data_IF_630796084275
#
_entry.id   IF_630796084275
#
_cell.length_a   1.000
_cell.length_b   1.000
_cell.length_c   1.000
_cell.angle_alpha   90.00
_cell.angle_beta   90.00
_cell.angle_gamma   90.00
#
_symmetry.space_group_name_H-M   'P 1'
#
loop_
_entity.id
_entity.type
_entity.pdbx_description
1 polymer ?
#
# COMPACT_ATOMS: atom_id res chain seq x y z
N UNK A 1 -5.66 0.53 6.39
CA UNK A 1 -4.27 0.65 6.40
C UNK A 1 -3.64 0.47 4.30
N UNK A 2 -3.64 1.83 3.48
CA UNK A 2 -3.13 1.13 2.72
C UNK A 2 -2.02 -0.18 2.23
N UNK A 3 -2.32 -1.21 1.33
CA UNK A 3 -1.91 -1.92 1.24
C UNK A 3 -1.52 -2.06 -0.60
N UNK A 4 -1.26 -3.09 -1.28
CA UNK A 4 -0.82 -3.03 -2.07
C UNK A 4 -1.71 -2.51 -3.52
N UNK A 5 -3.07 -2.90 -3.45
CA UNK A 5 -4.04 -2.25 -4.54
C UNK A 5 -4.22 -0.72 -4.06
N UNK A 6 -4.35 -0.41 -2.87
CA UNK A 6 -4.64 1.02 -2.90
C UNK A 6 -3.33 2.21 -2.78
N UNK A 7 -2.37 1.31 -3.10
CA UNK A 7 -0.58 1.77 -3.37
C UNK A 7 -0.32 1.93 -4.82
N UNK A 8 -1.15 1.10 -5.38
CA UNK A 8 -1.34 1.20 -6.56
C UNK A 8 -2.35 1.80 -7.61
N UNK A 9 -3.05 2.47 -6.90
CA UNK A 9 -4.20 3.11 -7.19
C UNK A 9 -3.39 4.58 -6.96
N UNK A 10 -2.95 4.79 -5.83
CA UNK A 10 -2.48 5.60 -5.92
C UNK A 10 -1.09 6.45 -6.57
N UNK A 11 -0.41 5.26 -7.41
CA UNK A 11 0.41 5.31 -8.30
C UNK A 11 -0.18 5.75 -9.98
N UNK A 12 -1.69 5.68 -10.18
CA UNK A 12 -1.88 5.67 -10.87
C UNK A 12 -2.65 7.01 -11.37
N UNK A 13 -3.11 7.22 -9.85
CA UNK A 13 -3.76 8.89 -9.74
C UNK A 13 -2.70 9.99 -9.72
N UNK A 14 -1.05 9.67 -9.83
CA UNK A 14 -0.35 10.08 -9.76
C UNK A 14 0.47 10.67 -10.96
N UNK A 15 0.10 9.64 -12.30
CA UNK A 15 0.73 9.73 -13.43
C UNK A 15 0.41 10.90 -14.17
N UNK A 16 -0.56 11.90 -14.03
CA UNK A 16 -0.50 13.05 -14.90
C UNK A 16 0.67 14.25 -13.83
N UNK A 17 1.45 14.07 -12.87
CA UNK A 17 2.49 14.63 -12.88
C UNK A 17 3.41 14.09 -13.25
N UNK A 18 4.05 12.96 -14.55
CA UNK A 18 5.22 12.86 -15.26
C UNK A 18 5.29 13.63 -16.49
N UNK A 19 6.66 14.53 -16.43
CA UNK A 19 6.88 15.45 -17.36
C UNK A 19 6.66 17.00 -16.53
N UNK A 20 6.19 17.09 -15.31
CA UNK A 20 6.22 18.09 -14.37
C UNK A 20 7.68 18.36 -13.79
N UNK A 21 7.78 19.66 -13.38
CA UNK A 21 8.99 19.99 -12.80
C UNK A 21 8.95 21.02 -11.52
N UNK A 22 9.23 20.41 -10.65
CA UNK A 22 8.98 20.86 -9.11
C UNK A 22 9.81 21.87 -9.23
N UNK A 23 8.51 23.02 -9.01
CA UNK A 23 8.56 24.53 -8.85
C UNK A 23 9.04 24.97 -7.43
N UNK A 24 8.25 24.39 -6.37
CA UNK A 24 8.35 24.67 -4.96
C UNK A 24 7.93 23.49 -3.90
N UNK A 25 8.38 22.89 -3.10
CA UNK A 25 8.65 22.15 -1.86
C UNK A 25 7.80 23.16 -0.58
N UNK A 26 6.69 22.31 -0.14
CA UNK A 26 6.26 22.90 0.78
C UNK A 26 5.79 21.83 2.12
N UNK A 27 5.99 21.79 3.35
CA UNK A 27 5.86 21.42 4.59
C UNK A 27 4.91 22.08 5.58
N UNK A 28 3.66 21.79 4.95
CA UNK A 28 2.18 23.15 6.06
C UNK A 28 2.55 22.33 7.39
N UNK A 29 2.69 23.87 7.88
CA UNK A 29 2.79 23.64 9.75
C UNK A 29 1.28 23.36 10.05
N UNK A 30 1.11 21.97 10.71
CA UNK A 30 0.13 21.52 11.27
C UNK A 30 -0.05 21.06 12.75
N UNK A 31 -0.64 21.46 13.16
CA UNK A 31 -1.06 21.23 15.12
C UNK A 31 -0.57 19.71 15.38
N UNK A 32 -0.54 18.30 14.29
CA UNK A 32 -0.45 17.20 14.63
C UNK A 32 0.27 16.20 14.28
N UNK A 33 0.83 14.98 14.51
CA UNK A 33 1.91 14.32 14.51
C UNK A 33 2.13 14.57 13.16
N UNK A 34 3.70 14.67 13.06
CA UNK A 34 4.47 15.18 11.62
C UNK A 34 5.40 13.43 11.12
N UNK A 35 4.95 13.48 10.12
CA UNK A 35 5.36 11.96 9.24
C UNK A 35 7.07 12.34 9.72
N UNK A 36 7.68 10.74 9.46
CA UNK A 36 8.74 10.77 8.75
C UNK A 36 9.48 11.35 8.07
N UNK A 37 10.62 12.27 7.89
CA UNK A 37 11.29 13.01 6.39
C UNK A 37 12.14 12.19 6.74
N UNK A 38 13.18 12.43 5.56
CA UNK A 38 14.80 12.43 5.63
C UNK A 38 14.87 12.24 4.15
N UNK A 39 16.01 13.27 4.10
CA UNK A 39 16.66 14.18 4.57
C UNK A 39 16.09 15.03 5.24
N UNK A 40 16.24 15.72 6.66
CA UNK A 40 15.67 17.01 7.02
C UNK A 40 14.67 18.10 5.82
N UNK A 41 13.31 18.28 6.54
CA UNK A 41 12.55 18.91 5.07
C UNK A 41 13.25 20.22 4.68
N UNK A 42 14.18 21.20 5.45
CA UNK A 42 15.02 22.29 4.80
C UNK A 42 15.72 21.93 4.13
N UNK A 43 16.00 20.58 3.45
CA UNK A 43 17.01 20.76 2.67
C UNK A 43 16.47 20.11 1.22
N UNK A 44 15.33 19.58 1.14
CA UNK A 44 14.34 19.20 -0.06
C UNK A 44 14.08 20.76 -0.92
N UNK A 45 14.05 21.85 -0.68
CA UNK A 45 13.86 22.48 -1.98
C UNK A 45 15.23 22.50 -2.28
N UNK A 46 16.35 22.34 -2.03
CA UNK A 46 17.93 22.35 -2.89
C UNK A 46 17.92 21.33 -3.67
N UNK A 47 17.24 20.26 -2.95
CA UNK A 47 17.11 18.52 -3.78
C UNK A 47 16.41 18.51 -4.81
N UNK A 48 15.51 19.17 -4.78
CA UNK A 48 14.40 19.05 -5.39
C UNK A 48 13.74 19.76 -6.98
N UNK A 49 14.17 21.28 -6.25
CA UNK A 49 13.63 22.33 -7.17
C UNK A 49 14.07 22.33 -8.20
N UNK A 50 13.75 22.45 -9.59
CA UNK A 50 14.04 22.45 -10.72
C UNK A 50 14.23 20.73 -11.24
N UNK A 51 14.19 19.69 -10.60
CA UNK A 51 14.40 18.70 -11.28
C UNK A 51 12.76 18.12 -11.79
N UNK A 52 12.84 17.47 -12.50
CA UNK A 52 11.91 16.84 -13.76
C UNK A 52 11.20 15.47 -13.28
N UNK A 53 9.77 15.40 -12.71
CA UNK A 53 9.09 14.10 -12.62
C UNK A 53 9.37 13.07 -14.05
N UNK A 54 9.77 12.02 -13.85
CA UNK A 54 10.02 11.59 -14.75
C UNK A 54 9.40 10.07 -15.09
N UNK A 55 8.71 9.31 -14.06
CA UNK A 55 8.21 7.88 -13.40
C UNK A 55 7.88 8.03 -12.41
N UNK A 56 6.56 7.23 -12.23
CA UNK A 56 5.59 7.37 -10.89
C UNK A 56 5.59 5.43 -11.08
N UNK A 57 6.79 5.32 -9.94
CA UNK A 57 6.54 3.76 -9.84
C UNK A 57 5.72 2.85 -8.36
N UNK A 58 5.40 1.78 -8.30
CA UNK A 58 5.28 1.50 -7.11
C UNK A 58 6.48 0.16 -6.50
N UNK A 59 6.80 -0.27 -5.42
CA UNK A 59 7.73 -1.18 -5.07
C UNK A 59 6.54 -1.36 -3.84
N UNK A 60 6.24 -2.95 -3.81
CA UNK A 60 5.14 -3.30 -2.68
C UNK A 60 4.25 -2.08 -1.91
N UNK A 61 4.37 -1.69 -0.91
CA UNK A 61 3.24 -0.96 -0.50
C UNK A 61 3.74 0.77 -0.27
N UNK A 62 4.70 0.97 -1.62
CA UNK A 62 5.29 2.07 -1.69
C UNK A 62 5.28 2.61 -2.56
N UNK A 63 4.68 4.10 -3.10
CA UNK A 63 4.76 5.11 -3.96
C UNK A 63 6.04 5.66 -3.93
N UNK A 64 7.11 5.67 -5.37
CA UNK A 64 8.14 6.24 -5.67
C UNK A 64 7.69 7.29 -6.82
N UNK A 65 8.11 8.75 -6.54
CA UNK A 65 8.43 9.31 -7.75
C UNK A 65 9.97 9.62 -8.15
N UNK A 66 9.86 9.28 -9.41
CA UNK A 66 11.91 9.29 -10.11
C UNK A 66 11.60 10.53 -10.33
N UNK A 67 12.75 11.28 -9.97
CA UNK A 67 13.18 12.56 -10.61
C UNK A 67 14.41 12.29 -11.81
N UNK A 68 14.36 13.07 -13.02
CA UNK A 68 15.71 12.89 -13.81
C UNK A 68 16.82 13.20 -13.29
N UNK A 69 17.85 12.19 -13.61
CA UNK A 69 19.17 11.74 -12.96
C UNK A 69 20.33 13.47 -13.33
N UNK A 70 20.07 14.26 -14.51
CA UNK A 70 21.16 14.67 -14.67
C UNK A 70 21.00 16.09 -14.74
N UNK A 71 20.29 16.28 -13.59
CA UNK A 71 20.05 17.78 -12.82
C UNK A 71 20.85 18.10 -12.02
N UNK A 72 21.89 19.30 -12.53
CA UNK A 72 23.09 19.92 -11.51
C UNK A 72 24.19 19.06 -11.13
N UNK A 73 24.06 18.04 -12.41
CA UNK A 73 25.49 17.38 -11.94
C UNK A 73 25.25 16.17 -10.33
N UNK A 74 23.57 15.97 -9.93
CA UNK A 74 23.65 15.25 -8.87
C UNK A 74 23.06 13.91 -8.64
N UNK A 75 23.20 13.36 -8.24
CA UNK A 75 22.99 11.75 -8.27
C UNK A 75 21.42 11.68 -8.44
N UNK A 76 20.92 10.69 -8.94
CA UNK A 76 19.23 10.10 -9.42
C UNK A 76 18.70 10.33 -8.24
N UNK A 77 17.55 10.83 -7.76
CA UNK A 77 17.16 10.70 -6.69
C UNK A 77 15.80 10.08 -6.63
N UNK A 78 15.15 9.51 -5.81
CA UNK A 78 13.68 8.73 -5.52
C UNK A 78 12.89 9.42 -4.63
N UNK A 79 11.71 10.10 -4.81
CA UNK A 79 10.82 10.08 -3.31
C UNK A 79 10.53 8.94 -3.21
N UNK A 80 10.35 8.40 -2.12
CA UNK A 80 9.47 7.02 -1.33
C UNK A 80 8.74 7.33 -0.23
N UNK A 81 7.13 7.65 -0.66
CA UNK A 81 6.15 7.33 -0.21
C UNK A 81 5.80 6.01 0.74
N UNK A 82 5.64 6.09 2.21
CA UNK A 82 5.25 5.22 2.84
C UNK A 82 4.16 5.36 3.25
N UNK A 83 2.99 5.33 3.16
CA UNK A 83 1.39 5.76 3.75
C UNK A 83 0.86 4.89 4.84
N UNK A 84 1.86 3.58 5.04
CA UNK A 84 1.71 2.95 6.29
C UNK A 84 -0.32 2.88 6.55
N UNK A 85 -0.80 3.32 7.58
CA UNK A 85 -2.27 3.30 8.12
C UNK A 85 -3.00 4.16 7.29
N UNK A 86 -2.82 5.26 7.14
CA UNK A 86 -3.46 6.73 6.84
C UNK A 86 -3.26 7.48 5.45
N UNK A 87 -1.69 7.36 5.15
CA UNK A 87 -1.15 8.09 4.42
C UNK A 87 -2.33 7.84 2.69
N UNK A 88 -2.39 9.09 2.25
CA UNK A 88 -2.48 9.07 0.56
C UNK A 88 -1.71 9.88 -0.22
N UNK A 89 -1.46 9.44 -1.17
CA UNK A 89 -0.27 10.19 -2.55
C UNK A 89 -1.87 10.81 -3.15
N UNK A 90 -1.61 11.80 -3.67
CA UNK A 90 -3.14 12.38 -4.68
C UNK A 90 -2.12 13.13 -5.71
N UNK A 91 -2.68 13.85 -6.40
CA UNK A 91 -3.22 15.49 -7.27
C UNK A 91 -4.35 15.85 -6.99
N UNK A 92 -4.49 17.53 -6.80
CA UNK A 92 -5.57 18.11 -6.48
C UNK A 92 -5.94 18.47 -5.02
N UNK A 93 -6.95 18.30 -5.15
CA UNK A 93 -7.37 18.62 -3.53
C UNK A 93 -7.80 17.89 -2.31
N UNK A 94 -6.79 17.90 -1.62
CA UNK A 94 -7.37 16.65 -0.19
C UNK A 94 -8.23 16.22 0.29
N UNK A 95 -8.83 15.55 1.44
CA UNK A 95 -10.03 15.18 1.94
C UNK A 95 -9.88 16.18 2.78
N UNK A 96 -9.16 16.67 3.60
CA UNK A 96 -8.82 18.09 4.36
C UNK A 96 -7.65 18.00 4.19
N UNK A 97 -7.30 19.65 4.31
CA UNK A 97 -6.07 21.00 4.73
C UNK A 97 -5.25 20.46 5.63
N UNK A 98 -6.20 19.74 6.40
CA UNK A 98 -5.39 19.93 8.22
C UNK A 98 -4.48 18.85 8.52
N UNK A 99 -5.00 17.83 7.21
CA UNK A 99 -3.58 16.57 7.43
C UNK A 99 -2.83 16.56 6.32
N UNK A 100 -2.50 17.53 5.69
CA UNK A 100 -1.48 17.62 4.15
C UNK A 100 0.02 17.75 5.05
N UNK A 101 0.60 16.95 4.62
CA UNK A 101 2.01 16.89 5.35
C UNK A 101 3.23 17.35 4.02
N UNK A 102 3.17 17.00 3.13
CA UNK A 102 3.99 17.61 1.70
C UNK A 102 3.02 17.95 0.75
N UNK A 103 3.68 19.28 -0.20
CA UNK A 103 3.18 19.62 -1.25
C UNK A 103 4.47 19.92 -2.35
N UNK A 104 4.18 19.02 -3.43
CA UNK A 104 5.55 19.48 -4.78
C UNK A 104 4.36 20.61 -5.76
N UNK A 105 4.87 21.66 -5.62
CA UNK A 105 4.10 22.73 -6.81
C UNK A 105 5.14 22.30 -7.89
N UNK A 106 4.25 21.74 -9.17
CA UNK A 106 4.68 21.06 -10.34
C UNK A 106 4.22 22.25 -11.23
N UNK A 107 5.01 22.74 -12.44
CA UNK A 107 4.96 23.26 -13.45
C UNK A 107 5.34 22.65 -15.17
N UNK A 108 4.40 22.49 -15.39
CA UNK A 108 4.50 21.73 -17.18
C UNK A 108 3.95 20.32 -16.98
N UNK A 109 3.38 19.87 -15.95
CA UNK A 109 2.39 19.24 -15.76
C UNK A 109 1.03 19.24 -16.20
N UNK A 110 0.63 17.79 -16.56
CA UNK A 110 -0.96 17.91 -15.96
C UNK A 110 -1.71 18.13 -15.33
N UNK A 111 -1.21 18.54 -14.48
CA UNK A 111 -1.35 18.80 -12.55
C UNK A 111 -0.33 19.89 -12.36
N UNK A 112 -1.25 20.78 -11.17
CA UNK A 112 0.04 21.76 -10.28
C UNK A 112 0.36 21.19 -9.58
N UNK A 113 -0.12 20.09 -8.33
CA UNK A 113 0.62 19.81 -7.32
C UNK A 113 0.54 18.16 -7.17
N UNK A 114 1.64 17.73 -6.68
CA UNK A 114 1.37 16.46 -5.64
C UNK A 114 1.27 16.63 -4.40
N UNK A 115 0.06 16.45 -3.38
CA UNK A 115 -0.29 16.63 -2.11
C UNK A 115 0.08 14.65 -1.27
N UNK A 116 1.09 14.94 -0.30
CA UNK A 116 0.73 13.83 0.58
C UNK A 116 0.19 14.10 1.99
N UNK A 117 -1.33 13.53 1.94
CA UNK A 117 -2.05 13.53 3.02
C UNK A 117 -1.63 12.52 3.99
N UNK A 118 -1.63 12.73 5.46
CA UNK A 118 -1.90 11.57 6.20
C UNK A 118 -2.41 12.07 8.12
N UNK A 119 -3.78 11.50 7.73
CA UNK A 119 -4.35 11.65 8.93
C UNK A 119 -3.51 11.42 10.40
N UNK A 120 -3.34 10.02 10.39
CA UNK A 120 -2.22 10.15 11.82
C UNK A 120 -0.80 10.14 11.87
N UNK A 121 -0.28 10.86 10.49
CA UNK A 121 1.03 10.94 11.13
C UNK A 121 1.62 9.99 11.12
N UNK A 122 1.73 8.78 10.60
CA UNK A 122 2.14 7.28 10.71
C UNK A 122 3.49 6.97 9.15
N UNK A 123 2.54 7.94 8.20
CA UNK A 123 3.83 7.63 7.04
C UNK A 123 5.24 8.38 7.55
N UNK A 124 5.95 7.93 5.84
CA UNK A 124 6.86 8.32 6.10
C UNK A 124 7.35 8.53 4.53
N UNK A 125 8.26 9.82 4.23
CA UNK A 125 8.68 10.63 2.83
C UNK A 125 10.11 10.49 3.03
N UNK A 126 10.85 9.88 2.22
CA UNK A 126 11.96 10.21 2.23
C UNK A 126 12.92 10.41 0.56
N UNK A 127 13.98 10.85 0.33
CA UNK A 127 14.29 11.30 -0.65
C UNK A 127 15.91 10.30 -0.17
N UNK A 128 15.66 9.33 -1.32
CA UNK A 128 16.62 8.30 -1.28
C UNK A 128 17.56 8.55 -2.90
N UNK A 129 18.70 8.34 -2.62
CA UNK A 129 19.53 7.60 -4.03
C UNK A 129 19.27 6.29 -4.50
N UNK A 130 19.77 6.05 -5.80
CA UNK A 130 19.43 4.87 -6.74
C UNK A 130 20.06 3.54 -5.37
N UNK A 131 20.84 3.96 -4.83
CA UNK A 131 21.57 3.02 -4.13
C UNK A 131 20.89 3.23 -2.50
N UNK A 132 20.21 3.98 -2.48
CA UNK A 132 19.57 3.64 -0.71
C UNK A 132 18.37 2.92 -1.66
N UNK A 133 17.71 3.32 -2.58
CA UNK A 133 16.88 2.24 -2.80
C UNK A 133 17.22 1.20 -3.16
N UNK A 134 17.90 0.66 -3.74
CA UNK A 134 18.50 -0.90 -3.67
C UNK A 134 18.78 -1.26 -2.16
N UNK A 135 19.35 -0.88 -1.14
CA UNK A 135 19.60 -1.32 -0.13
C UNK A 135 18.11 -1.43 0.81
N UNK A 136 17.48 -0.27 0.78
CA UNK A 136 16.72 -0.39 1.67
C UNK A 136 14.77 -1.25 1.00
N UNK A 137 15.09 -1.51 -0.48
CA UNK A 137 13.96 -1.85 -1.07
C UNK A 137 13.97 -2.72 -2.09
N UNK A 138 15.17 -3.02 -2.03
CA UNK A 138 15.78 -3.99 -3.23
C UNK A 138 15.70 -5.73 -2.51
N UNK A 139 16.16 -6.69 -3.33
CA UNK A 139 15.87 -8.26 -3.16
C UNK A 139 16.36 -8.78 -1.95
N UNK A 140 17.19 -8.04 -1.53
CA UNK A 140 17.89 -8.56 -0.04
C UNK A 140 16.68 -8.22 1.06
N UNK A 141 15.82 -7.13 0.75
CA UNK A 141 14.62 -6.68 1.76
C UNK A 141 13.29 -7.36 1.67
N UNK A 142 12.94 -7.11 0.43
CA UNK A 142 11.60 -7.43 -0.06
C UNK A 142 11.46 -9.06 -0.95
N UNK A 143 11.12 -9.45 -1.03
CA UNK A 143 10.35 -9.98 -1.93
C UNK A 143 9.90 -10.27 -3.30
N UNK A 144 9.64 -11.20 -3.93
CA UNK A 144 8.64 -10.78 -5.19
C UNK A 144 7.43 -10.30 -4.84
N UNK A 145 7.31 -8.86 -5.68
CA UNK A 145 5.64 -8.60 -6.21
C UNK A 145 5.10 -9.54 -6.33
N UNK A 146 3.63 -9.78 -5.10
CA UNK A 146 2.42 -10.27 -5.06
C UNK A 146 2.03 -10.52 -6.26
N UNK A 147 1.74 -9.20 -7.25
CA UNK A 147 1.10 -9.15 -8.70
C UNK A 147 2.16 -10.01 -9.41
N UNK A 148 3.54 -10.19 -9.81
CA UNK A 148 3.86 -10.97 -10.85
C UNK A 148 4.74 -11.92 -10.49
N UNK A 149 4.59 -12.18 -8.84
CA UNK A 149 5.62 -13.51 -8.78
C UNK A 149 5.07 -14.84 -9.00
N UNK A 150 5.70 -15.49 -9.83
CA UNK A 150 5.09 -17.31 -10.22
C UNK A 150 4.96 -18.35 -9.14
N UNK A 151 4.11 -18.90 -9.49
CA UNK A 151 3.20 -19.70 -9.22
C UNK A 151 3.93 -20.88 -8.23
N UNK A 152 5.37 -21.25 -9.03
CA UNK A 152 6.36 -22.18 -8.83
C UNK A 152 7.32 -21.43 -7.46
N UNK A 153 7.79 -20.52 -8.09
CA UNK A 153 8.93 -19.29 -6.96
C UNK A 153 7.89 -19.75 -5.58
N UNK A 154 6.48 -19.30 -5.54
CA UNK A 154 5.29 -18.54 -4.32
C UNK A 154 5.45 -19.77 -3.63
N UNK A 155 5.00 -20.98 -4.52
CA UNK A 155 4.94 -22.54 -3.77
C UNK A 155 6.78 -23.05 -2.75
N UNK A 156 7.38 -22.87 -3.60
CA UNK A 156 8.77 -23.16 -3.11
C UNK A 156 8.97 -22.45 -1.73
N UNK A 157 8.62 -21.34 -2.00
CA UNK A 157 8.90 -20.43 -0.90
C UNK A 157 8.65 -20.52 0.22
N UNK A 158 7.16 -20.53 0.40
CA UNK A 158 6.12 -20.94 1.39
C UNK A 158 6.03 -22.16 1.95
N UNK A 159 6.42 -22.96 1.19
CA UNK A 159 6.54 -24.67 1.72
C UNK A 159 7.51 -24.90 2.61
N UNK A 160 8.60 -24.06 2.38
CA UNK A 160 9.83 -24.15 3.22
C UNK A 160 10.02 -23.92 4.63
N UNK A 161 8.58 -23.06 5.20
CA UNK A 161 8.71 -22.18 6.13
C UNK A 161 7.91 -23.43 7.18
N UNK A 162 8.05 -23.11 8.30
CA UNK A 162 7.45 -23.86 9.36
C UNK A 162 6.80 -23.06 10.44
N UNK A 163 5.99 -21.81 9.86
CA UNK A 163 5.29 -20.67 10.56
C UNK A 163 3.99 -21.00 10.05
N UNK A 164 3.26 -20.15 10.66
CA UNK A 164 1.68 -20.25 10.46
C UNK A 164 1.77 -19.07 9.18
N UNK A 165 0.45 -19.79 8.21
CA UNK A 165 0.07 -19.45 6.90
C UNK A 165 0.00 -17.59 6.58
N UNK A 166 -0.61 -16.93 7.76
CA UNK A 166 -1.06 -15.97 7.44
C UNK A 166 0.04 -15.17 8.15
N UNK A 167 0.75 -14.91 9.02
CA UNK A 167 2.03 -14.16 9.62
C UNK A 167 3.39 -14.10 8.72
N UNK A 168 3.36 -15.57 7.43
CA UNK A 168 4.39 -15.69 6.55
C UNK A 168 3.58 -15.15 5.80
N UNK A 169 2.54 -14.72 5.06
CA UNK A 169 2.19 -14.07 4.05
C UNK A 169 2.15 -12.43 4.28
N UNK A 170 2.12 -12.11 5.47
CA UNK A 170 2.57 -10.48 6.10
C UNK A 170 3.85 -9.92 5.54
N UNK A 171 4.80 -11.39 5.76
CA UNK A 171 5.98 -10.96 5.91
C UNK A 171 6.46 -11.00 4.46
N UNK A 172 6.86 -9.41 4.01
CA UNK A 172 7.21 -8.30 2.58
C UNK A 172 8.42 -9.25 2.20
N UNK A 173 9.44 -9.93 3.50
CA UNK A 173 10.64 -10.46 2.33
C UNK A 173 10.11 -12.25 1.87
N UNK A 174 8.75 -12.47 2.13
CA UNK A 174 8.54 -13.45 1.16
C UNK A 174 7.44 -13.12 0.06
N UNK A 175 6.81 -12.30 0.04
CA UNK A 175 5.98 -11.92 -0.83
C UNK A 175 5.80 -10.27 -0.48
N UNK A 176 5.77 -9.29 -1.28
CA UNK A 176 5.74 -8.27 -1.23
C UNK A 176 4.39 -7.25 -1.40
N UNK A 177 3.68 -6.41 -1.05
CA UNK A 177 2.14 -5.94 -1.16
C UNK A 177 1.84 -7.00 -0.46
N UNK A 178 1.05 -7.82 0.24
CA UNK A 178 -0.03 -8.40 1.23
C UNK A 178 -0.10 -8.21 1.99
N UNK A 179 -1.11 -7.29 2.83
CA UNK A 179 -1.11 -7.12 4.05
C UNK A 179 -2.42 -7.63 5.26
N UNK A 180 -2.44 -7.38 5.81
CA UNK A 180 -3.45 -8.19 6.81
C UNK A 180 -4.88 -8.10 6.19
N UNK A 181 -5.35 -7.45 5.26
CA UNK A 181 -7.21 -7.25 4.95
C UNK A 181 -6.96 -8.35 3.73
N UNK A 182 -5.96 -8.31 2.85
CA UNK A 182 -6.08 -9.12 1.54
C UNK A 182 -5.55 -10.60 2.02
N UNK A 183 -4.12 -10.79 3.32
CA UNK A 183 -4.39 -11.95 3.32
C UNK A 183 -5.05 -12.61 4.54
N UNK A 184 -6.26 -11.75 4.60
CA UNK A 184 -7.41 -12.77 5.62
C UNK A 184 -8.12 -13.24 4.16
N UNK A 185 -8.52 -12.94 3.20
CA UNK A 185 -9.40 -12.74 2.08
C UNK A 185 -9.11 -13.81 1.07
N UNK A 186 -7.90 -13.86 1.14
CA UNK A 186 -7.44 -14.78 0.50
C UNK A 186 -7.22 -16.19 0.84
N UNK A 187 -6.70 -16.02 2.44
CA UNK A 187 -6.78 -17.33 3.04
C UNK A 187 -8.71 -18.23 3.38
N UNK A 188 -9.35 -17.01 3.25
CA UNK A 188 -10.90 -17.27 3.49
C UNK A 188 -11.20 -17.42 1.98
N UNK A 189 -11.36 -17.34 0.90
CA UNK A 189 -11.24 -17.88 0.11
C UNK A 189 -11.08 -19.39 -0.91
N UNK A 190 -9.73 -19.72 0.19
CA UNK A 190 -9.36 -20.98 -0.14
C UNK A 190 -9.60 -21.89 0.92
N UNK A 191 -9.95 -21.57 1.95
CA UNK A 191 -10.73 -22.41 3.13
C UNK A 191 -9.72 -22.85 3.65
N UNK A 192 -8.16 -22.23 4.10
CA UNK A 192 -7.17 -22.46 4.93
C UNK A 192 -7.36 -21.62 6.09
N UNK A 193 -7.71 -21.94 7.27
CA UNK A 193 -6.95 -21.83 8.88
C UNK A 193 -5.91 -20.63 9.06
N UNK A 194 -5.82 -19.84 9.31
CA UNK A 194 -4.71 -18.84 9.47
C UNK A 194 -3.93 -19.24 9.86
N UNK A 195 -4.05 -19.98 11.08
CA UNK A 195 -3.14 -20.56 11.73
C UNK A 195 -2.31 -21.70 11.53
N UNK A 196 -2.82 -22.49 10.21
CA UNK A 196 -2.03 -23.29 9.48
C UNK A 196 -1.03 -23.10 9.18
N UNK A 197 0.31 -23.97 9.88
CA UNK A 197 1.86 -24.42 9.17
C UNK A 197 1.93 -24.31 8.00
N UNK A 198 2.61 -23.60 7.02
CA UNK A 198 2.80 -23.83 6.01
C UNK A 198 4.09 -24.70 5.70
N UNK A 199 4.25 -25.76 5.99
CA UNK A 199 4.65 -26.94 5.62
C UNK A 199 3.57 -28.06 6.06
N UNK A 200 2.44 -27.83 6.45
CA UNK A 200 1.44 -28.64 6.42
C UNK A 200 0.22 -28.46 5.17
N UNK A 201 0.29 -27.27 4.31
CA UNK A 201 -0.11 -26.95 3.23
C UNK A 201 0.56 -27.74 2.07
N UNK A 202 -0.46 -28.38 1.00
CA UNK A 202 0.26 -29.04 -0.06
C UNK A 202 -0.10 -28.44 -1.27
N UNK A 203 1.13 -28.55 -2.13
CA UNK A 203 1.53 -27.82 -3.17
C UNK A 203 0.09 -27.41 -3.81
N UNK A 204 -0.75 -28.47 -4.22
CA UNK A 204 -1.93 -28.61 -4.94
C UNK A 204 -2.66 -26.70 -4.56
N UNK A 205 -2.86 -26.71 -2.64
CA UNK A 205 -3.61 -25.28 -2.23
C UNK A 205 -2.76 -24.14 -2.34
N UNK A 206 -1.27 -24.49 -2.35
CA UNK A 206 -0.65 -23.10 -2.35
C UNK A 206 -0.33 -22.77 -3.55
N UNK A 207 -0.77 -23.20 -4.90
CA UNK A 207 -0.73 -22.94 -6.28
C UNK A 207 -2.26 -22.10 -6.28
N UNK A 208 -3.40 -22.59 -5.54
CA UNK A 208 -4.70 -22.08 -5.57
C UNK A 208 -4.34 -20.53 -4.85
N UNK A 209 -3.76 -20.34 -3.57
CA UNK A 209 -3.53 -19.61 -2.73
C UNK A 209 -2.95 -18.22 -3.74
N UNK A 210 -1.45 -18.92 -4.47
CA UNK A 210 -1.39 -18.22 -5.38
C UNK A 210 -2.31 -17.39 -6.64
N UNK A 211 -3.00 -18.43 -6.44
CA UNK A 211 -4.48 -17.90 -8.00
C UNK A 211 -5.39 -16.96 -7.15
N UNK A 212 -5.52 -17.07 -6.06
CA UNK A 212 -6.87 -16.72 -5.25
C UNK A 212 -5.67 -14.93 -5.19
N UNK A 213 -4.82 -15.14 -4.51
CA UNK A 213 -3.82 -13.55 -4.04
C UNK A 213 -3.86 -12.81 -5.90
N UNK A 214 -3.39 -13.18 -6.88
CA UNK A 214 -3.44 -12.18 -7.47
C UNK A 214 -4.65 -12.36 -8.45
N UNK A 215 -5.71 -12.88 -8.22
CA UNK A 215 -6.90 -12.44 -8.79
C UNK A 215 -7.76 -11.51 -7.71
N UNK A 216 -7.66 -11.36 -6.76
CA UNK A 216 -7.87 -10.46 -5.48
C UNK A 216 -7.37 -9.25 -5.39
N UNK A 217 -6.07 -9.03 -5.08
CA UNK A 217 -5.45 -7.87 -5.82
C UNK A 217 -5.92 -7.03 -7.13
N UNK A 218 -5.82 -7.96 -7.90
CA UNK A 218 -6.14 -7.26 -9.29
C UNK A 218 -7.61 -7.17 -9.36
N UNK A 219 -8.39 -7.69 -9.03
CA UNK A 219 -9.99 -7.23 -8.92
C UNK A 219 -9.84 -6.06 -7.71
N UNK A 220 -9.31 -5.70 -6.50
CA UNK A 220 -9.53 -4.57 -5.41
C UNK A 220 -8.42 -3.39 -6.72
N UNK A 221 -7.64 -3.84 -7.01
CA UNK A 221 -7.10 -2.48 -8.31
C UNK A 221 -8.41 -2.04 -9.31
N UNK A 222 -9.11 -2.45 -9.89
CA UNK A 222 -9.79 -2.52 -10.66
C UNK A 222 -11.25 -1.73 -10.31
N UNK A 223 -11.27 -1.94 -8.77
CA UNK A 223 -12.32 -1.00 -7.66
C UNK A 223 -11.79 -0.21 -7.16
N UNK A 224 -10.58 0.22 -7.36
CA UNK A 224 -9.66 1.29 -6.85
C UNK A 224 -9.30 1.15 -4.94
N UNK A 225 -8.84 -0.60 -4.74
CA UNK A 225 -8.85 -0.41 -3.58
C UNK A 225 -10.33 -1.15 -2.54
N UNK A 226 -9.84 -1.38 -1.04
CA UNK A 226 -10.94 -1.17 -0.87
C UNK A 226 -11.40 -0.28 0.41
N UNK A 227 -12.80 0.28 0.58
CA UNK A 227 -13.08 1.38 1.34
C UNK A 227 -12.59 1.09 2.84
N UNK A 228 -11.77 1.55 3.69
CA UNK A 228 -11.92 1.74 4.88
C UNK A 228 -12.35 2.60 6.00
N UNK A 229 -12.99 1.78 6.83
CA UNK A 229 -13.81 2.18 8.03
C UNK A 229 -13.87 4.02 8.45
N UNK A 230 -12.71 4.09 8.00
CA UNK A 230 -12.66 5.81 8.40
C UNK A 230 -12.71 6.85 7.08
N UNK A 231 -13.23 6.22 6.30
CA UNK A 231 -13.49 7.03 4.85
C UNK A 231 -12.49 7.86 3.65
N UNK A 232 -10.90 7.21 4.32
CA UNK A 232 -10.18 7.79 4.47
C UNK A 232 -9.74 7.01 2.48
N UNK A 233 -10.36 6.28 2.63
CA UNK A 233 -10.19 5.37 0.98
C UNK A 233 -11.82 5.66 0.44
N UNK A 234 -12.16 6.15 -0.22
CA UNK A 234 -13.42 5.76 -1.65
C UNK A 234 -13.11 5.28 -2.78
N UNK A 235 -13.55 4.22 -2.98
CA UNK A 235 -13.48 3.60 -4.28
C UNK A 235 -14.61 4.78 -5.01
N UNK A 236 -14.38 4.51 -6.59
CA UNK A 236 -15.30 5.84 -7.56
C UNK A 236 -16.22 4.59 -7.82
N UNK A 237 -17.24 4.07 -7.55
CA UNK A 237 -17.69 2.77 -7.71
C UNK A 237 -18.71 3.38 -6.60
N UNK A 238 -18.54 3.16 -5.57
CA UNK A 238 -19.51 3.17 -4.23
C UNK A 238 -19.82 4.99 -3.26
N UNK A 239 -19.44 5.44 -3.65
CA UNK A 239 -20.10 7.12 -3.77
C UNK A 239 -20.36 6.91 -2.32
N UNK A 240 -20.17 5.91 -1.73
CA UNK A 240 -21.26 6.18 -0.41
C UNK A 240 -20.40 4.79 0.71
N UNK A 241 -20.28 4.72 1.77
CA UNK A 241 -19.20 4.27 2.48
C UNK A 241 -19.97 3.56 3.42
N UNK A 242 -20.22 2.27 2.20
CA UNK A 242 -20.42 0.91 2.52
C UNK A 242 -19.30 0.37 3.88
N UNK A 243 -20.17 0.00 4.57
CA UNK A 243 -19.16 -0.67 5.94
C UNK A 243 -18.22 -2.11 5.00
N UNK A 244 -16.63 -2.06 5.31
CA UNK A 244 -15.87 -3.30 4.59
C UNK A 244 -16.48 -4.51 5.06
N UNK A 245 -17.79 -4.55 5.57
CA UNK A 245 -18.24 -5.84 5.76
C UNK A 245 -19.00 -6.86 5.31
N UNK A 246 -19.72 -5.34 3.91
CA UNK A 246 -20.74 -5.91 3.41
C UNK A 246 -20.69 -6.41 2.15
N UNK A 247 -19.14 -6.49 1.31
CA UNK A 247 -19.14 -7.12 0.26
C UNK A 247 -17.47 -7.86 0.70
N UNK A 248 -17.87 -9.41 1.36
CA UNK A 248 -16.94 -10.22 1.05
C UNK A 248 -16.80 -10.25 -1.19
N UNK A 249 -15.70 -9.98 -1.55
CA UNK A 249 -15.28 -10.38 -2.66
C UNK A 249 -15.83 -11.85 -3.14
N UNK A 250 -15.69 -12.66 -2.19
CA UNK A 250 -16.68 -14.07 -2.74
C UNK A 250 -17.62 -14.26 -2.58
N UNK A 251 -18.74 -13.04 -2.57
CA UNK A 251 -20.23 -13.04 -2.39
C UNK A 251 -20.64 -14.24 -1.50
N UNK A 252 -20.10 -14.52 -0.33
CA UNK A 252 -20.59 -15.23 0.43
C UNK A 252 -20.69 -14.06 1.94
N UNK A 253 -22.24 -14.16 2.16
CA UNK A 253 -22.67 -13.61 3.76
C UNK A 253 -21.97 -14.06 5.07
N UNK A 254 -20.93 -13.55 5.90
CA UNK A 254 -20.70 -14.34 6.87
C UNK A 254 -22.04 -14.34 8.29
N UNK A 255 -22.88 -15.16 8.09
CA UNK A 255 -23.82 -15.03 8.96
C UNK A 255 -22.82 -15.72 10.32
N UNK A 256 -22.65 -14.67 11.11
CA UNK A 256 -22.52 -15.56 12.61
C UNK A 256 -23.08 -15.69 13.37
N UNK A 257 -23.10 -17.29 13.89
CA UNK A 257 -24.18 -17.77 14.46
C UNK A 257 -23.27 -17.92 15.45
N UNK A 258 -23.81 -16.67 16.60
CA UNK A 258 -23.58 -16.90 18.10
C UNK A 258 -24.25 -18.10 18.17
N UNK A 259 -24.29 -19.53 19.03
CA UNK A 259 -24.62 -20.55 19.41
C UNK A 259 -25.00 -19.79 20.98
N UNK A 260 -25.94 -19.29 21.41
CA UNK A 260 -26.52 -18.93 22.74
C UNK A 260 -27.05 -20.18 23.40
N UNK A 261 -26.19 -20.99 24.07
CA UNK A 261 -26.53 -22.22 25.12
C UNK A 261 -27.14 -21.43 25.76
N UNK A 262 -28.36 -21.44 26.10
CA UNK A 262 -29.23 -21.32 26.88
C UNK A 262 -28.88 -22.38 28.48
N UNK A 263 -29.05 -21.95 29.01
CA UNK A 263 -29.24 -22.98 30.40
C UNK A 263 -30.40 -22.37 30.91
N UNK A 264 -31.22 -23.14 30.93
CA UNK A 264 -32.83 -23.03 31.55
C UNK A 264 -32.18 -23.92 32.66
N UNK A 265 -32.51 -22.91 33.68
CA UNK A 265 -32.63 -23.47 35.36
C UNK A 265 -33.53 -23.43 36.18
N UNK A 266 -34.75 -24.53 35.86
CA UNK A 266 -35.67 -24.55 36.82
C UNK A 266 -35.29 -24.65 38.12
N UNK A 267 -36.03 -24.20 39.30
CA UNK A 267 -35.75 -24.40 40.48
C UNK A 267 -35.92 -23.74 41.30
N UNK A 268 -37.42 -23.76 41.86
CA UNK A 268 -38.26 -23.99 43.18
C UNK A 268 -38.10 -22.16 43.36
#
# INVERSE_FOLDING_TARGET
MPELPEVETMRRGLLPAIGGTIERVEFPTIPYRPIGISPPAAQWPELLVGRKVVEIQRIAKRVLIVFDEEHRQRAGLRLVLQPKMAGIAMIDEPPTQAHTRLILHLKNAQCERILYWDRRGLGTAHLWTIDQCAENLGPAVLGPDALTVNAEEFTRTFRALRREVKPALLEQRYVAGVGNLYAAEILHRCGVHPQRRCDRITKRTWREIHGAMQAILNDAIVHEGSTLRDGTYRNAINGEGGSAWSVCICGRSFVGTRSSSGRDGEGM
#
